data_IF_279200512158
#
_entry.id   IF_279200512158
#
_cell.length_a   1.000
_cell.length_b   1.000
_cell.length_c   1.000
_cell.angle_alpha   90.00
_cell.angle_beta   90.00
_cell.angle_gamma   90.00
#
_symmetry.space_group_name_H-M   'P 1'
#
loop_
_entity.id
_entity.type
_entity.pdbx_description
1 polymer ?
#
# COMPACT_ATOMS: atom_id res chain seq x y z
N UNK A 1 11.07 44.41 1.87
CA UNK A 1 11.37 43.87 3.05
C UNK A 1 11.48 42.64 3.39
N UNK A 2 12.93 42.38 3.27
CA UNK A 2 13.50 40.78 3.22
C UNK A 2 13.48 40.45 4.23
N UNK A 3 12.82 38.71 4.78
CA UNK A 3 12.74 37.85 5.71
C UNK A 3 13.58 36.69 5.07
N UNK A 4 14.71 36.80 4.74
CA UNK A 4 15.68 35.20 4.13
C UNK A 4 17.37 35.88 4.32
N UNK A 5 16.87 35.08 5.72
CA UNK A 5 18.35 35.32 6.70
C UNK A 5 18.55 33.79 7.20
N UNK A 6 19.66 33.46 6.17
CA UNK A 6 20.83 33.01 6.85
C UNK A 6 20.78 31.51 7.70
N UNK A 7 21.11 30.22 7.55
CA UNK A 7 20.99 29.52 8.36
C UNK A 7 20.30 27.83 8.01
N UNK A 8 20.78 27.57 7.11
CA UNK A 8 20.50 25.84 7.33
C UNK A 8 20.99 25.04 8.44
N UNK A 9 20.64 24.76 9.47
CA UNK A 9 20.85 24.02 10.45
C UNK A 9 20.69 22.70 9.64
N UNK A 10 21.26 22.16 9.16
CA UNK A 10 21.50 20.63 8.60
C UNK A 10 21.05 19.98 9.52
N UNK A 11 19.50 19.71 9.55
CA UNK A 11 18.80 19.02 10.34
C UNK A 11 19.69 16.98 10.37
N UNK A 12 20.52 16.71 11.61
CA UNK A 12 21.04 15.89 11.90
C UNK A 12 20.41 14.70 11.33
N UNK A 13 21.01 13.53 9.90
CA UNK A 13 20.54 12.44 9.29
C UNK A 13 19.24 11.64 10.73
N UNK A 14 20.02 11.41 11.87
CA UNK A 14 19.22 10.44 12.65
C UNK A 14 17.93 11.13 13.07
N UNK A 15 18.16 12.44 13.02
CA UNK A 15 16.60 13.10 13.60
C UNK A 15 16.02 13.33 12.39
N UNK A 16 16.32 13.21 10.86
CA UNK A 16 15.32 12.93 9.84
C UNK A 16 14.54 11.84 10.08
N UNK A 17 15.07 10.39 10.16
CA UNK A 17 14.78 9.37 10.17
C UNK A 17 13.53 9.40 11.14
N UNK A 18 13.86 9.69 12.93
CA UNK A 18 12.97 9.98 13.61
C UNK A 18 11.67 10.85 13.41
N UNK A 19 11.52 11.55 12.48
CA UNK A 19 11.20 12.24 12.12
C UNK A 19 9.52 11.65 10.71
N UNK A 20 10.65 11.04 9.98
CA UNK A 20 9.64 10.18 9.09
C UNK A 20 8.79 9.06 9.91
N UNK A 21 9.77 8.56 10.77
CA UNK A 21 9.17 7.42 11.91
C UNK A 21 7.80 7.53 12.26
N UNK A 22 7.70 9.02 13.10
CA UNK A 22 6.78 9.69 13.50
C UNK A 22 5.44 10.04 12.95
N UNK A 23 6.12 10.60 11.70
CA UNK A 23 4.90 10.83 10.71
C UNK A 23 4.35 9.44 10.47
N UNK A 24 5.19 8.02 9.60
CA UNK A 24 4.33 7.52 9.31
C UNK A 24 3.90 6.26 10.71
N UNK A 25 3.78 6.72 11.93
CA UNK A 25 3.35 5.77 12.87
C UNK A 25 2.14 6.90 13.38
N UNK A 26 1.65 7.80 12.10
CA UNK A 26 0.22 8.19 12.31
C UNK A 26 -0.28 7.88 10.96
N UNK A 27 0.07 7.24 10.52
CA UNK A 27 -0.82 7.19 9.40
C UNK A 27 -1.87 5.79 10.04
N UNK A 28 -2.66 6.17 9.80
CA UNK A 28 -4.52 5.29 9.23
C UNK A 28 -4.85 4.40 8.18
N UNK A 29 -4.81 3.56 7.56
CA UNK A 29 -5.20 3.21 6.73
C UNK A 29 -6.61 2.57 6.87
N UNK A 30 -7.89 2.97 5.94
CA UNK A 30 -9.23 3.11 5.82
C UNK A 30 -9.47 2.44 4.68
N UNK A 31 -10.55 1.28 4.73
CA UNK A 31 -11.22 0.13 4.04
C UNK A 31 -12.41 0.68 2.91
N UNK A 32 -12.88 1.83 3.02
CA UNK A 32 -14.03 1.91 2.80
C UNK A 32 -15.11 3.91 3.10
N UNK A 33 -16.30 3.71 2.35
CA UNK A 33 -16.58 4.66 2.29
C UNK A 33 -17.17 5.68 3.55
N UNK A 34 -17.05 7.45 3.32
CA UNK A 34 -17.70 8.44 4.84
C UNK A 34 -17.15 9.00 5.01
N UNK A 35 -15.73 9.01 4.37
CA UNK A 35 -14.52 8.88 5.36
C UNK A 35 -14.02 11.08 5.00
N UNK A 36 -14.18 11.32 6.07
CA UNK A 36 -13.80 12.65 6.31
C UNK A 36 -12.67 12.80 8.02
N UNK A 37 -11.61 13.34 6.77
CA UNK A 37 -10.48 13.68 7.42
C UNK A 37 -10.06 14.09 8.59
N UNK A 38 -10.06 13.82 10.11
CA UNK A 38 -9.84 14.51 11.42
C UNK A 38 -9.20 15.83 11.32
N UNK A 39 -10.01 16.79 11.72
CA UNK A 39 -8.95 18.22 11.73
C UNK A 39 -8.02 17.67 12.10
N UNK A 40 -7.98 16.78 13.29
CA UNK A 40 -6.80 16.79 14.43
C UNK A 40 -5.62 15.97 13.26
N UNK A 41 -4.49 16.56 13.75
CA UNK A 41 -3.05 16.14 13.03
C UNK A 41 -2.77 15.37 13.36
N UNK A 42 -3.01 14.55 14.75
CA UNK A 42 -2.77 13.48 15.36
C UNK A 42 -2.95 12.28 14.86
N UNK A 43 -3.69 11.75 13.96
CA UNK A 43 -3.75 10.88 12.34
C UNK A 43 -3.86 11.26 11.33
N UNK A 44 -3.27 10.80 10.40
CA UNK A 44 -3.00 11.04 9.24
C UNK A 44 -3.83 10.01 8.01
N UNK A 45 -4.72 10.26 7.68
CA UNK A 45 -5.78 8.53 7.29
C UNK A 45 -5.16 8.89 6.06
N UNK A 46 -5.20 8.00 5.46
CA UNK A 46 -5.45 7.42 3.96
C UNK A 46 -6.15 6.80 2.98
N UNK A 47 -6.98 6.47 1.92
CA UNK A 47 -7.59 5.28 1.37
C UNK A 47 -6.80 4.03 1.51
N UNK A 48 -7.51 3.03 1.02
CA UNK A 48 -6.51 1.75 1.11
C UNK A 48 -6.06 1.82 -0.13
N UNK A 49 -6.31 2.26 -1.37
CA UNK A 49 -5.66 2.33 -2.78
C UNK A 49 -4.63 2.98 -2.92
N UNK A 50 -5.02 4.26 -1.82
CA UNK A 50 -3.57 5.48 -2.11
C UNK A 50 -2.73 4.57 -1.41
N UNK A 51 -2.61 3.37 -0.09
CA UNK A 51 -1.89 3.37 0.33
C UNK A 51 -1.57 2.38 -0.70
N UNK A 52 -1.91 1.25 -0.78
CA UNK A 52 -1.71 0.46 -1.95
C UNK A 52 -0.17 0.84 -2.91
N UNK A 53 -0.86 1.86 -3.36
CA UNK A 53 -0.20 2.40 -4.64
C UNK A 53 1.63 3.28 -4.06
N UNK A 54 1.34 3.69 -2.44
CA UNK A 54 2.40 4.04 -2.14
C UNK A 54 3.60 3.15 -1.91
N UNK A 55 3.28 2.02 -1.05
CA UNK A 55 4.14 0.87 -1.02
C UNK A 55 4.61 0.33 -1.81
N UNK A 56 3.81 -0.14 -3.25
CA UNK A 56 3.95 -0.35 -4.74
C UNK A 56 5.34 0.23 -4.97
N UNK A 57 5.05 1.63 -5.11
CA UNK A 57 6.09 2.36 -5.74
C UNK A 57 7.64 2.45 -4.65
N UNK A 58 7.05 2.80 -3.32
CA UNK A 58 8.24 2.44 -2.30
C UNK A 58 8.87 0.91 -3.18
N UNK A 59 8.29 -0.04 -2.73
CA UNK A 59 8.96 -1.39 -3.07
C UNK A 59 10.07 -1.44 -4.23
N UNK A 60 9.16 -0.92 -5.23
CA UNK A 60 9.82 -0.75 -6.85
C UNK A 60 11.05 0.44 -6.55
N UNK A 61 10.97 1.23 -5.84
CA UNK A 61 12.24 2.24 -5.69
C UNK A 61 13.16 1.37 -4.95
N UNK A 62 12.84 1.03 -3.62
CA UNK A 62 13.90 0.36 -2.95
C UNK A 62 14.63 -1.01 -3.98
N UNK A 63 14.06 -1.85 -4.83
CA UNK A 63 14.20 -2.92 -5.66
C UNK A 63 15.02 -2.49 -6.90
N UNK A 64 14.67 -1.67 -7.50
CA UNK A 64 15.71 -1.42 -8.82
C UNK A 64 16.84 -0.78 -8.13
N UNK A 65 17.01 0.01 -6.96
CA UNK A 65 18.69 0.05 -6.42
C UNK A 65 18.83 -1.18 -5.38
N UNK A 66 18.80 -2.38 -5.55
CA UNK A 66 19.49 -3.20 -4.73
C UNK A 66 20.09 -4.14 -6.55
N UNK A 67 20.04 -3.31 -7.66
CA UNK A 67 20.51 -3.82 -9.03
C UNK A 67 21.81 -2.74 -8.80
N UNK A 68 22.17 -1.50 -8.12
CA UNK A 68 22.72 -0.53 -8.09
C UNK A 68 23.78 -0.77 -6.77
N UNK A 69 25.23 -1.52 -7.30
CA UNK A 69 26.19 -1.13 -6.01
C UNK A 69 26.58 0.04 -5.70
N UNK A 70 25.85 0.20 -4.46
CA UNK A 70 26.11 1.98 -3.95
C UNK A 70 26.56 1.79 -2.35
N UNK A 71 27.45 2.83 -2.20
CA UNK A 71 28.05 2.56 -0.40
C UNK A 71 27.58 2.78 0.44
N UNK A 72 27.39 2.30 1.96
CA UNK A 72 26.38 2.92 2.73
C UNK A 72 26.12 4.33 3.24
N UNK A 73 26.84 4.81 2.62
CA UNK A 73 26.24 6.44 2.55
C UNK A 73 25.05 6.99 2.09
N UNK A 74 25.32 6.17 0.62
CA UNK A 74 24.20 6.46 -0.89
C UNK A 74 23.10 5.97 -0.16
N UNK A 75 22.97 4.41 0.40
CA UNK A 75 21.85 3.60 1.16
C UNK A 75 21.11 4.46 2.41
N UNK A 76 21.83 5.69 2.82
CA UNK A 76 20.82 5.96 3.52
C UNK A 76 20.35 7.09 3.14
N UNK A 77 20.48 7.44 2.31
CA UNK A 77 20.15 8.92 1.43
C UNK A 77 19.11 9.01 1.21
N UNK A 78 19.30 8.03 0.01
CA UNK A 78 18.51 7.20 -0.86
C UNK A 78 16.89 6.98 -0.23
N UNK A 79 17.41 6.02 1.27
CA UNK A 79 16.29 5.49 2.05
C UNK A 79 15.15 6.97 2.50
N UNK A 80 15.91 8.18 2.81
CA UNK A 80 15.06 9.01 3.37
C UNK A 80 14.79 9.75 2.12
N UNK A 81 14.80 10.18 1.26
CA UNK A 81 14.43 10.56 -0.06
C UNK A 81 12.95 9.26 -0.50
N UNK A 82 13.29 8.34 -0.78
CA UNK A 82 12.18 7.22 -0.81
C UNK A 82 11.11 7.20 0.57
N UNK A 83 11.12 7.30 1.38
CA UNK A 83 10.35 7.60 2.59
C UNK A 83 9.64 9.57 2.34
N UNK A 84 10.84 10.23 2.28
CA UNK A 84 10.43 11.78 2.03
C UNK A 84 9.26 11.49 0.70
N UNK A 85 9.12 10.81 -0.38
CA UNK A 85 8.54 10.71 -1.56
C UNK A 85 7.24 10.13 -1.34
N UNK A 86 7.81 9.20 -0.55
CA UNK A 86 5.67 7.95 0.10
C UNK A 86 5.30 9.02 1.18
N UNK A 87 6.05 9.96 1.71
CA UNK A 87 5.01 10.89 2.42
C UNK A 87 4.59 11.81 2.05
N UNK A 88 5.29 12.36 0.52
CA UNK A 88 4.81 13.58 -0.03
C UNK A 88 3.62 12.94 -0.96
N UNK A 89 3.33 11.83 -1.02
CA UNK A 89 2.45 11.13 -1.86
C UNK A 89 1.09 10.69 -0.85
N UNK A 90 1.52 10.88 0.16
CA UNK A 90 0.40 11.20 1.38
C UNK A 90 0.09 12.32 1.58
N UNK A 91 0.56 12.96 1.33
CA UNK A 91 -0.01 14.85 2.23
C UNK A 91 -0.41 15.05 0.58
N UNK A 92 -0.15 14.52 -0.43
CA UNK A 92 -0.65 14.99 -1.70
C UNK A 92 -1.88 14.14 -2.02
N UNK A 93 -2.32 12.89 -1.40
CA UNK A 93 -3.88 12.31 -1.28
C UNK A 93 -4.85 13.35 -0.39
N UNK A 94 -3.93 12.94 0.48
CA UNK A 94 -4.85 14.20 1.76
C UNK A 94 -5.37 15.52 1.10
N UNK A 95 -4.40 16.18 0.34
CA UNK A 95 -4.76 17.53 0.25
C UNK A 95 -5.35 17.39 -1.25
N UNK A 96 -5.55 16.59 -2.52
CA UNK A 96 -6.16 16.24 -3.72
C UNK A 96 -7.68 15.72 -3.38
N UNK A 97 -7.97 14.34 -2.38
CA UNK A 97 -9.22 13.82 -1.99
C UNK A 97 -9.92 14.97 -1.46
N UNK A 98 -10.28 15.95 -2.17
CA UNK A 98 -11.44 17.17 -1.68
C UNK A 98 -12.69 16.61 -2.12
N UNK A 99 -12.63 15.43 -2.88
CA UNK A 99 -14.00 14.48 -3.44
C UNK A 99 -14.18 13.29 -2.61
N UNK A 100 -15.34 13.21 -2.23
CA UNK A 100 -15.74 11.47 -1.64
C UNK A 100 -15.57 10.58 -2.98
N UNK A 101 -14.86 9.77 -2.45
CA UNK A 101 -14.73 8.46 -3.62
C UNK A 101 -15.88 8.08 -3.62
N UNK A 102 -16.33 8.40 -5.29
CA UNK A 102 -17.64 7.98 -5.50
C UNK A 102 -17.26 6.40 -6.27
N UNK A 103 -17.82 5.31 -5.53
CA UNK A 103 -18.51 4.47 -5.48
C UNK A 103 -17.69 3.16 -5.45
N UNK A 104 -18.00 2.54 -3.86
CA UNK A 104 -17.17 1.51 -3.47
C UNK A 104 -17.18 0.28 -4.62
N UNK A 105 -15.64 0.44 -4.76
CA UNK A 105 -15.19 -1.27 -5.07
C UNK A 105 -15.67 -1.98 -3.69
N UNK A 106 -16.12 -3.06 -3.70
CA UNK A 106 -15.30 -4.05 -2.25
C UNK A 106 -13.69 -3.96 -2.46
N UNK A 107 -13.19 -4.03 -1.36
CA UNK A 107 -12.07 -3.73 -0.85
C UNK A 107 -11.47 -5.57 -0.90
N UNK A 108 -10.69 -5.33 -2.33
CA UNK A 108 -10.24 -6.50 -2.70
C UNK A 108 -8.38 -6.73 -2.39
N UNK A 109 -8.08 -7.23 -1.33
CA UNK A 109 -6.73 -7.44 -1.22
C UNK A 109 -6.46 -8.54 -2.47
N UNK A 110 -5.51 -7.81 -3.36
CA UNK A 110 -4.94 -8.68 -4.62
C UNK A 110 -3.75 -9.46 -4.23
N UNK A 111 -3.19 -10.06 -4.76
CA UNK A 111 -1.71 -11.13 -4.80
C UNK A 111 -0.54 -9.57 -4.70
N UNK A 112 -0.65 -8.83 -5.88
CA UNK A 112 0.64 -7.76 -5.85
C UNK A 112 0.72 -6.77 -4.57
N UNK A 113 -0.72 -6.77 -4.05
CA UNK A 113 -0.69 -6.07 -2.37
C UNK A 113 -0.04 -6.70 -1.56
N UNK A 114 -0.06 -7.78 -1.62
CA UNK A 114 0.25 -9.53 -0.43
C UNK A 114 1.48 -9.50 -0.81
N UNK A 115 2.05 -9.60 -1.95
CA UNK A 115 3.01 -9.48 -2.21
C UNK A 115 4.23 -8.53 -1.90
N UNK A 116 3.63 -7.35 -2.07
CA UNK A 116 4.36 -6.07 -1.85
C UNK A 116 4.40 -5.58 -0.13
N UNK A 117 3.11 -6.20 0.68
CA UNK A 117 3.40 -5.98 1.91
C UNK A 117 4.47 -6.84 2.81
N UNK A 118 4.50 -8.29 2.31
CA UNK A 118 5.17 -9.34 3.09
C UNK A 118 6.70 -8.81 2.42
N UNK A 119 6.95 -8.12 1.19
CA UNK A 119 8.17 -7.84 0.67
C UNK A 119 8.92 -6.52 1.79
N UNK A 120 7.96 -5.76 2.06
CA UNK A 120 7.94 -4.57 3.14
C UNK A 120 8.10 -5.73 4.51
N UNK A 121 7.53 -6.26 5.16
CA UNK A 121 7.41 -6.86 6.26
C UNK A 121 8.77 -8.07 6.57
N UNK A 122 8.91 -8.97 5.55
CA UNK A 122 10.34 -9.66 5.46
C UNK A 122 11.44 -9.14 5.40
N UNK A 123 11.90 -7.60 5.26
CA UNK A 123 12.87 -7.00 5.55
C UNK A 123 13.79 -7.10 7.35
N UNK A 124 15.09 -7.52 7.33
CA UNK A 124 15.30 -7.77 8.56
C UNK A 124 15.85 -6.57 9.65
N UNK A 125 14.78 -6.63 10.88
CA UNK A 125 15.08 -5.14 11.52
C UNK A 125 15.94 -5.47 12.43
N UNK A 126 17.38 -5.74 11.66
CA UNK A 126 18.97 -6.11 12.42
C UNK A 126 19.91 -5.01 11.31
N UNK A 127 19.17 -4.38 10.13
CA UNK A 127 20.14 -3.35 9.63
C UNK A 127 19.40 -2.02 10.04
N UNK A 128 20.59 -2.05 11.12
CA UNK A 128 20.33 -0.58 11.65
C UNK A 128 20.00 0.66 10.74
N UNK A 129 20.41 0.39 8.83
CA UNK A 129 20.38 1.29 8.08
C UNK A 129 18.81 1.41 7.37
N UNK A 130 17.62 0.61 7.84
CA UNK A 130 16.64 0.73 7.05
C UNK A 130 15.63 1.19 8.10
N UNK A 131 15.53 1.87 9.33
CA UNK A 131 14.58 2.03 10.79
C UNK A 131 13.52 2.40 9.80
N UNK A 132 13.42 3.16 8.98
CA UNK A 132 11.92 3.51 8.57
C UNK A 132 10.91 2.71 7.98
N UNK A 133 11.60 1.24 7.06
CA UNK A 133 10.71 0.11 6.67
C UNK A 133 9.93 -0.72 8.19
N UNK A 134 10.61 -0.67 8.80
CA UNK A 134 10.42 -0.88 10.35
C UNK A 134 8.95 -0.22 10.69
N UNK A 135 8.70 1.33 10.37
CA UNK A 135 7.46 2.48 10.78
C UNK A 135 6.50 1.83 9.81
N UNK A 136 6.96 1.24 8.42
CA UNK A 136 5.78 0.78 7.65
C UNK A 136 5.62 -0.60 7.60
N UNK A 137 6.42 -1.64 8.55
CA UNK A 137 6.05 -2.92 8.76
C UNK A 137 5.02 -2.56 9.71
N UNK A 138 4.67 -1.80 10.72
CA UNK A 138 3.97 -1.41 11.42
C UNK A 138 2.22 -1.16 11.36
N UNK A 139 2.07 -0.30 9.93
CA UNK A 139 1.50 0.19 9.91
C UNK A 139 0.62 -0.89 8.71
N UNK A 140 1.93 -2.00 8.55
CA UNK A 140 1.32 -2.52 7.39
C UNK A 140 0.32 -4.10 8.43
N UNK A 141 1.31 -4.28 9.67
CA UNK A 141 0.74 -5.32 10.66
C UNK A 141 -1.26 -4.68 11.29
N UNK A 142 -0.68 -3.08 11.46
CA UNK A 142 -2.01 -3.02 11.82
C UNK A 142 -3.20 -2.87 11.02
N UNK A 143 -2.81 -2.23 9.97
CA UNK A 143 -3.56 -2.50 8.46
C UNK A 143 -4.42 -3.95 8.37
N UNK A 144 -3.99 -4.78 8.36
CA UNK A 144 -4.37 -6.11 8.06
C UNK A 144 -5.03 -6.37 9.15
N UNK A 145 -4.58 -6.41 10.21
CA UNK A 145 -5.33 -6.97 11.90
C UNK A 145 -7.20 -5.93 11.52
N UNK A 146 -6.83 -4.57 11.18
CA UNK A 146 -8.37 -3.85 11.36
C UNK A 146 -8.81 -4.06 10.38
N UNK A 147 -8.57 -4.33 9.02
CA UNK A 147 -9.31 -4.64 7.73
C UNK A 147 -9.36 -6.61 7.86
N UNK A 148 -9.09 -7.07 8.80
CA UNK A 148 -9.33 -8.42 8.73
C UNK A 148 -8.43 -9.54 8.13
N UNK A 149 -7.54 -8.82 7.11
CA UNK A 149 -6.80 -10.12 6.10
C UNK A 149 -5.57 -10.32 6.98
N UNK A 150 -5.40 -10.10 7.95
CA UNK A 150 -3.44 -10.47 8.74
C UNK A 150 -3.34 -12.01 8.44
N UNK A 151 -4.26 -12.67 8.33
CA UNK A 151 -3.91 -14.55 8.01
C UNK A 151 -3.13 -14.12 6.69
N UNK A 152 -3.46 -13.21 5.87
CA UNK A 152 -2.58 -13.33 4.40
C UNK A 152 -1.27 -12.78 4.41
N UNK A 153 -0.81 -12.35 5.52
CA UNK A 153 0.29 -11.83 5.23
C UNK A 153 1.62 -12.96 5.96
N UNK A 154 0.70 -14.26 6.52
CA UNK A 154 1.68 -15.36 7.09
C UNK A 154 2.80 -15.63 5.64
N UNK A 155 4.07 -16.59 5.97
CA UNK A 155 4.65 -16.68 5.37
C UNK A 155 4.26 -18.22 4.62
N UNK A 156 3.49 -19.05 5.65
CA UNK A 156 2.31 -20.30 5.25
C UNK A 156 1.50 -19.90 4.07
N UNK A 157 0.92 -18.63 3.95
CA UNK A 157 0.05 -18.32 3.06
C UNK A 157 0.74 -18.02 1.67
N UNK A 158 -0.41 -19.14 0.53
CA UNK A 158 -0.40 -19.48 -0.69
C UNK A 158 -0.26 -18.12 -1.42
N UNK A 159 -0.01 -16.77 -1.68
CA UNK A 159 -0.08 -15.95 -2.58
C UNK A 159 -0.34 -16.29 -4.47
N UNK A 160 0.05 -17.58 -4.92
CA UNK A 160 -0.12 -18.08 -5.92
C UNK A 160 -2.08 -18.45 -5.93
N UNK A 161 -2.36 -19.13 -4.80
CA UNK A 161 -3.46 -19.54 -4.73
C UNK A 161 -4.28 -18.63 -4.56
N UNK A 162 -4.13 -17.48 -3.92
CA UNK A 162 -4.89 -16.43 -3.53
C UNK A 162 -5.27 -15.57 -4.96
N UNK A 163 -4.28 -15.58 -5.90
CA UNK A 163 -4.20 -14.41 -7.28
C UNK A 163 -5.10 -15.55 -8.23
N UNK A 164 -4.91 -16.74 -8.40
CA UNK A 164 -5.86 -17.63 -9.02
C UNK A 164 -7.29 -17.86 -8.69
N UNK A 165 -7.76 -17.48 -7.10
CA UNK A 165 -8.97 -17.40 -6.98
C UNK A 165 -9.56 -16.31 -7.16
N UNK A 166 -8.77 -15.09 -7.33
CA UNK A 166 -9.40 -13.83 -7.50
C UNK A 166 -9.87 -13.89 -8.82
N UNK A 167 -9.03 -14.77 -9.87
CA UNK A 167 -9.37 -15.01 -11.59
C UNK A 167 -10.63 -15.97 -11.47
N UNK A 168 -11.67 -15.95 -10.51
CA UNK A 168 -12.77 -16.76 -10.11
C UNK A 168 -14.13 -15.95 -9.68
N UNK A 169 -13.91 -15.37 -9.40
CA UNK A 169 -14.20 -14.45 -8.39
C UNK A 169 -15.12 -12.97 -9.29
N UNK A 170 -14.20 -13.05 -9.90
CA UNK A 170 -14.13 -11.98 -10.98
C UNK A 170 -14.92 -12.28 -12.23
N UNK A 171 -15.81 -13.09 -12.08
CA UNK A 171 -17.37 -13.58 -13.12
C UNK A 171 -16.86 -14.21 -14.09
N UNK A 172 -16.10 -15.17 -14.11
CA UNK A 172 -16.66 -16.68 -14.98
C UNK A 172 -18.28 -17.34 -14.58
N UNK A 173 -19.57 -16.29 -15.55
CA UNK A 173 -20.30 -16.62 -15.68
C UNK A 173 -20.11 -18.51 -16.00
N UNK A 174 -20.10 -19.19 -15.60
CA UNK A 174 -20.56 -20.77 -16.53
C UNK A 174 -21.37 -20.50 -18.22
N UNK A 175 -20.75 -20.29 -18.90
CA UNK A 175 -21.45 -20.25 -20.20
C UNK A 175 -22.05 -22.04 -20.39
N UNK A 176 -23.14 -21.97 -19.95
CA UNK A 176 -24.13 -23.04 -19.60
C UNK A 176 -24.04 -23.06 -21.45
N UNK A 177 -23.77 -24.27 -21.82
CA UNK A 177 -24.71 -24.51 -23.14
C UNK A 177 -26.07 -24.80 -23.60
N UNK A 178 -26.13 -23.93 -24.15
CA UNK A 178 -27.90 -23.70 -24.24
C UNK A 178 -28.02 -25.03 -25.30
N UNK A 179 -28.47 -26.00 -24.32
CA UNK A 179 -29.09 -27.03 -24.74
C UNK A 179 -29.94 -27.14 -26.03
N UNK A 180 -29.55 -27.01 -27.44
CA UNK A 180 -30.51 -27.07 -28.52
C UNK A 180 -31.15 -28.58 -28.33
N UNK A 181 -31.83 -28.74 -27.64
CA UNK A 181 -33.08 -29.50 -27.88
C UNK A 181 -34.17 -29.12 -28.33
N UNK A 182 -34.16 -28.72 -29.35
CA UNK A 182 -35.77 -28.61 -30.04
C UNK A 182 -36.50 -29.69 -30.63
N UNK A 183 -37.39 -29.75 -29.37
CA UNK A 183 -38.22 -30.80 -29.55
C UNK A 183 -39.02 -30.28 -30.71
N UNK A 184 -38.87 -30.94 -31.66
CA UNK A 184 -39.80 -31.53 -32.98
C UNK A 184 -41.00 -32.08 -32.02
N UNK A 185 -41.81 -31.44 -31.94
CA UNK A 185 -43.18 -31.95 -31.41
C UNK A 185 -44.07 -32.27 -32.82
N UNK A 186 -44.02 -33.48 -32.91
CA UNK A 186 -45.05 -34.58 -34.03
C UNK A 186 -46.63 -33.48 -33.54
N UNK A 187 -47.05 -33.20 -34.47
CA UNK A 187 -48.57 -33.54 -33.92
C UNK A 187 -49.50 -33.48 -35.37
N UNK A 188 -50.59 -34.24 -35.48
CA UNK A 188 -51.05 -35.12 -36.46
C UNK A 188 -52.48 -34.41 -37.01
N UNK A 189 -52.62 -34.10 -38.71
CA UNK A 189 -54.18 -34.23 -39.02
C UNK A 189 -54.04 -34.41 -40.52
#
# INVERSE_FOLDING_TARGET
>A
MALFGQGSTEIPLFSRFMMLDDFVERVHVVGGEGYQFPPSGDTVEIPLDAYTKILNDLVLSVQHRNMDAMGQHQEREFSLDAAAHAIQNIILCRLNNSDPCDKVNPFVIDARHLTVLRGVRAQPAGTRSSGWLWAWSKVIVQTAEELGYSFQLEDSYNIDIHAELLCYDVGTEPLLPEDTAQRHVNSPR
#
